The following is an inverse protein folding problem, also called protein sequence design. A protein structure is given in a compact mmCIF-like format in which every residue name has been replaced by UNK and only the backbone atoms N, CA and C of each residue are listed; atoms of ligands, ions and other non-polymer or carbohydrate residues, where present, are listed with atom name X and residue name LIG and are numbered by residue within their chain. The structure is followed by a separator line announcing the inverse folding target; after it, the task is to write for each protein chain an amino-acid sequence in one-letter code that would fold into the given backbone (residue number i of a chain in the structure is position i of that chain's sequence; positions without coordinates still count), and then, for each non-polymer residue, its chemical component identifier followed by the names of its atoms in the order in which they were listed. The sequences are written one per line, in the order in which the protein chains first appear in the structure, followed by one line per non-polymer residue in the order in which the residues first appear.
data_IF_442032225760
#
_entry.id   IF_442032225760
#
_cell.length_a   1.000
_cell.length_b   1.000
_cell.length_c   1.000
_cell.angle_alpha   90.00
_cell.angle_beta   90.00
_cell.angle_gamma   90.00
#
_symmetry.space_group_name_H-M   'P 1'
#
loop_
_entity.id
_entity.type
_entity.pdbx_description
1 polymer ?
#
# COMPACT_ATOMS: atom_id res chain seq x y z
N UNK A 1 -4.05 -9.87 -6.96
CA UNK A 1 -4.79 -8.29 -7.67
C UNK A 1 -4.01 -6.88 -6.91
N UNK A 2 -4.29 -7.35 -5.70
CA UNK A 2 -3.82 -6.07 -4.68
C UNK A 2 -2.82 -5.68 -4.98
N UNK A 3 -1.72 -6.60 -5.06
CA UNK A 3 0.15 -6.45 -5.16
C UNK A 3 0.32 -5.88 -6.62
N UNK A 4 -0.52 -6.15 -7.71
CA UNK A 4 -0.24 -6.21 -8.65
C UNK A 4 -0.88 -4.38 -8.78
N UNK A 5 -1.87 -3.98 -8.47
CA UNK A 5 -1.90 -2.48 -8.25
C UNK A 5 -1.72 -1.63 -7.91
N UNK A 6 -0.89 -2.27 -6.30
CA UNK A 6 0.69 -1.61 -6.00
C UNK A 6 1.71 -1.68 -6.41
N UNK A 7 2.01 -2.60 -7.15
CA UNK A 7 3.02 -2.07 -8.29
C UNK A 7 2.82 -1.13 -9.47
N UNK A 8 1.76 -1.21 -10.14
CA UNK A 8 1.72 -0.06 -10.81
C UNK A 8 0.92 1.48 -10.13
N UNK A 9 0.77 1.01 -8.64
CA UNK A 9 1.06 2.72 -8.04
C UNK A 9 2.15 3.27 -7.89
N UNK A 10 3.08 2.12 -7.73
CA UNK A 10 4.64 2.67 -7.40
C UNK A 10 5.54 2.81 -8.77
N UNK A 11 5.21 1.75 -9.98
CA UNK A 11 6.31 2.19 -11.32
C UNK A 11 5.90 3.35 -12.20
N UNK A 12 4.10 3.66 -11.77
CA UNK A 12 3.67 3.99 -13.23
C UNK A 12 2.61 5.39 -12.32
N UNK A 13 2.06 5.22 -11.30
CA UNK A 13 1.40 6.72 -11.26
C UNK A 13 2.36 7.52 -9.80
N UNK A 14 2.67 7.50 -8.74
CA UNK A 14 4.03 8.38 -8.10
C UNK A 14 4.87 8.59 -9.24
N UNK A 15 5.65 7.98 -10.08
CA UNK A 15 6.57 8.95 -10.75
C UNK A 15 6.01 9.97 -11.80
N UNK A 16 4.31 9.46 -12.33
CA UNK A 16 4.00 10.32 -13.53
C UNK A 16 3.28 11.60 -12.60
N UNK A 17 3.24 11.78 -11.13
CA UNK A 17 2.54 12.99 -10.44
C UNK A 17 3.48 14.17 -9.99
N UNK A 18 5.29 12.94 -9.56
CA UNK A 18 6.02 13.54 -8.74
C UNK A 18 7.11 14.09 -9.61
N UNK A 19 7.80 15.10 -9.42
CA UNK A 19 8.93 15.66 -9.59
C UNK A 19 10.09 14.40 -9.36
N UNK A 20 10.78 14.11 -10.49
CA UNK A 20 12.06 13.37 -9.78
C UNK A 20 13.24 13.85 -8.67
N UNK A 21 13.33 14.64 -8.69
CA UNK A 21 14.22 15.83 -7.40
C UNK A 21 13.67 15.51 -5.89
N UNK A 22 11.90 14.80 -6.24
CA UNK A 22 11.45 15.28 -4.77
C UNK A 22 11.63 13.35 -4.38
N UNK A 23 12.98 13.40 -3.67
CA UNK A 23 13.45 12.33 -2.99
C UNK A 23 12.65 11.85 -1.80
N UNK A 24 11.69 12.65 -1.08
CA UNK A 24 11.59 12.84 0.46
C UNK A 24 10.47 12.28 -0.01
N UNK A 25 9.07 13.09 -0.61
CA UNK A 25 7.86 12.93 -1.14
C UNK A 25 8.01 11.49 -2.21
N UNK A 26 9.22 11.00 -2.75
CA UNK A 26 8.86 9.58 -3.59
C UNK A 26 8.60 8.60 -2.21
N UNK A 27 9.90 8.70 -1.25
CA UNK A 27 10.05 7.77 0.32
C UNK A 27 8.46 7.96 0.84
N UNK A 28 7.71 9.01 1.16
CA UNK A 28 6.65 8.84 2.03
C UNK A 28 5.39 8.34 1.11
N UNK A 29 5.61 8.55 -0.65
CA UNK A 29 4.24 7.87 -0.62
C UNK A 29 4.35 6.32 -1.29
N UNK A 30 5.81 5.98 -1.05
CA UNK A 30 6.28 4.71 -1.25
C UNK A 30 5.68 4.05 0.13
N UNK A 31 6.13 4.71 1.86
CA UNK A 31 5.61 4.20 2.32
C UNK A 31 4.06 3.76 2.35
N UNK A 32 3.38 5.31 1.77
CA UNK A 32 1.97 5.52 2.45
C UNK A 32 0.84 4.42 1.65
N UNK A 33 1.43 4.10 0.61
CA UNK A 33 0.86 3.51 -1.00
C UNK A 33 1.41 1.62 -0.17
N UNK A 34 2.40 1.20 0.45
CA UNK A 34 2.63 0.20 0.70
C UNK A 34 1.62 0.04 2.34
N UNK A 35 1.61 1.17 3.01
CA UNK A 35 0.75 0.72 3.99
C UNK A 35 -0.96 0.53 4.06
N UNK A 36 -1.16 1.18 2.21
CA UNK A 36 -2.40 1.18 1.78
C UNK A 36 -2.31 -0.35 1.97
N UNK A 37 -1.67 -0.66 0.44
CA UNK A 37 -1.78 -1.71 0.09
C UNK A 37 -1.98 -2.89 1.27
N UNK A 38 -1.35 -2.83 2.50
CA UNK A 38 -1.13 -4.09 3.35
C UNK A 38 -2.38 -3.73 4.35
N UNK A 39 -2.38 -2.95 4.58
CA UNK A 39 -4.40 -2.60 4.93
C UNK A 39 -5.18 -3.10 4.39
N UNK A 40 -5.68 -2.59 2.93
CA UNK A 40 -6.39 -3.51 1.56
C UNK A 40 -6.53 -4.67 1.77
N UNK A 41 -5.27 -5.48 1.71
CA UNK A 41 -5.02 -6.60 1.61
C UNK A 41 -5.72 -7.31 3.02
N UNK A 42 -5.03 -6.87 3.92
CA UNK A 42 -5.85 -7.21 5.75
C UNK A 42 -7.13 -7.14 5.44
N UNK A 43 -7.94 -5.89 5.34
CA UNK A 43 -9.04 -5.54 5.45
C UNK A 43 -9.90 -6.59 4.25
N UNK A 44 -9.39 -6.92 2.89
CA UNK A 44 -10.25 -8.05 2.28
C UNK A 44 -9.74 -9.36 3.10
N UNK A 45 -8.60 -9.93 3.39
CA UNK A 45 -8.74 -11.04 4.67
C UNK A 45 -9.78 -11.24 5.39
N UNK A 46 -9.87 -10.39 6.29
CA UNK A 46 -10.99 -10.20 7.31
C UNK A 46 -12.28 -10.34 6.63
N UNK A 47 -12.78 -9.57 5.55
CA UNK A 47 -13.85 -9.61 4.87
C UNK A 47 -14.29 -10.78 4.01
N UNK A 48 -13.02 -11.75 4.03
CA UNK A 48 -13.28 -12.81 3.10
C UNK A 48 -13.21 -13.85 3.54
N UNK A 49 -11.86 -14.05 4.84
CA UNK A 49 -12.15 -15.17 5.49
C UNK A 49 -12.25 -15.00 6.83
N UNK A 50 -13.06 -14.02 7.23
CA UNK A 50 -13.47 -14.26 8.79
C UNK A 50 -12.01 -13.88 9.63
N UNK A 51 -11.25 -13.97 9.27
CA UNK A 51 -10.09 -13.35 10.36
C UNK A 51 -9.86 -12.59 11.40
N UNK A 52 -10.26 -12.35 12.55
CA UNK A 52 -9.88 -11.28 13.31
C UNK A 52 -8.74 -10.06 12.91
N UNK A 53 -9.14 -9.50 12.75
CA UNK A 53 -8.34 -7.95 12.91
C UNK A 53 -7.48 -7.72 14.14
N UNK A 54 -7.36 -8.93 14.46
CA UNK A 54 -6.54 -8.39 15.90
C UNK A 54 -4.85 -8.39 15.49
N UNK A 55 -4.44 -7.56 15.88
CA UNK A 55 -2.98 -7.28 16.37
C UNK A 55 -2.95 -7.74 17.83
N UNK A 56 -2.72 -9.38 18.01
CA UNK A 56 -3.03 -10.25 19.07
C UNK A 56 -1.04 -9.52 19.76
N UNK A 57 -1.25 -8.53 20.34
CA UNK A 57 -0.61 -8.59 21.48
C UNK A 57 -0.68 -9.96 22.37
N UNK A 58 0.45 -10.69 22.43
CA UNK A 58 0.82 -11.37 23.39
C UNK A 58 2.07 -11.43 23.88
#
# INVERSE_FOLDING_TARGET
MIWSLWLATLGILIPSFMPHDDVVGWGFLSIAATAAAYLLNRLWDWWVVGRPLTFRHR
#
